data_IF_570919711998
#
_entry.id   IF_570919711998
#
_cell.length_a   1.000
_cell.length_b   1.000
_cell.length_c   1.000
_cell.angle_alpha   90.00
_cell.angle_beta   90.00
_cell.angle_gamma   90.00
#
_symmetry.space_group_name_H-M   'P 1'
#
loop_
_entity.id
_entity.type
_entity.pdbx_description
1 polymer ?
#
# COMPACT_ATOMS: atom_id res chain seq x y z
N UNK A 1 -5.06 -13.92 -0.24
CA UNK A 1 -5.95 -14.93 0.17
C UNK A 1 -5.22 -15.82 0.73
N UNK A 2 -5.44 -15.97 1.46
CA UNK A 2 -4.23 -16.98 2.55
C UNK A 2 -4.95 -18.62 2.08
N UNK A 3 -4.06 -19.63 1.50
CA UNK A 3 -4.41 -20.43 1.27
C UNK A 3 -4.16 -21.67 2.13
N UNK A 4 -5.42 -22.23 2.43
CA UNK A 4 -4.97 -23.14 4.04
C UNK A 4 -5.39 -24.46 3.02
N UNK A 5 -4.25 -25.13 3.55
CA UNK A 5 -3.71 -26.46 3.29
C UNK A 5 -4.35 -27.20 4.21
N UNK A 6 -5.28 -27.83 4.35
CA UNK A 6 -5.61 -29.21 5.25
C UNK A 6 -4.71 -30.45 4.99
N UNK A 7 -4.04 -30.92 7.03
CA UNK A 7 -3.59 -32.58 6.59
C UNK A 7 -5.21 -33.34 6.06
N UNK A 8 -4.16 -34.37 5.58
CA UNK A 8 -3.08 -34.89 4.70
C UNK A 8 -2.73 -34.29 3.33
N UNK A 9 -1.74 -33.41 3.22
CA UNK A 9 -1.44 -32.93 2.32
C UNK A 9 0.08 -33.52 1.59
N UNK A 10 -0.42 -33.73 -0.08
CA UNK A 10 0.47 -33.94 -1.06
C UNK A 10 1.81 -32.59 -1.20
N UNK A 11 3.07 -32.62 -1.34
CA UNK A 11 3.99 -32.14 -2.01
C UNK A 11 4.05 -31.01 -3.02
N UNK A 12 2.95 -31.49 -4.18
CA UNK A 12 2.72 -31.04 -5.33
C UNK A 12 1.84 -29.55 -4.66
N UNK A 13 0.13 -30.37 -4.06
CA UNK A 13 -0.27 -29.13 -3.35
C UNK A 13 0.20 -28.03 -2.66
N UNK A 14 1.48 -28.27 -2.04
CA UNK A 14 2.08 -27.07 -1.26
C UNK A 14 2.70 -26.45 -2.30
N UNK A 15 3.60 -27.06 -3.28
CA UNK A 15 4.46 -26.34 -4.24
C UNK A 15 3.44 -25.55 -5.30
N UNK A 16 2.29 -25.71 -5.38
CA UNK A 16 1.59 -24.40 -6.07
C UNK A 16 0.96 -23.73 -5.47
N UNK A 17 0.64 -23.97 -3.79
CA UNK A 17 0.46 -23.00 -2.72
C UNK A 17 1.57 -21.82 -3.04
N UNK A 18 2.68 -21.98 -2.75
CA UNK A 18 3.90 -21.46 -2.70
C UNK A 18 3.88 -20.28 -3.73
N UNK A 19 3.78 -21.54 -4.84
CA UNK A 19 4.70 -20.36 -6.28
C UNK A 19 3.49 -19.92 -6.70
N UNK A 20 1.94 -19.73 -5.94
CA UNK A 20 1.03 -18.68 -6.26
C UNK A 20 1.20 -17.59 -5.29
N UNK A 21 1.60 -17.62 -3.88
CA UNK A 21 2.20 -16.61 -2.73
C UNK A 21 2.99 -15.82 -3.49
N UNK A 22 4.65 -16.49 -4.27
CA UNK A 22 5.48 -16.22 -4.63
C UNK A 22 5.33 -15.49 -5.43
N UNK A 23 4.29 -15.54 -6.67
CA UNK A 23 3.66 -15.07 -7.44
C UNK A 23 2.73 -13.31 -7.20
N UNK A 24 1.92 -13.67 -6.16
CA UNK A 24 0.46 -12.47 -6.05
C UNK A 24 2.03 -11.77 -4.91
N UNK A 25 3.18 -11.70 -4.19
CA UNK A 25 3.74 -11.28 -3.43
C UNK A 25 4.71 -10.46 -4.38
N UNK A 26 5.68 -10.96 -5.51
CA UNK A 26 6.21 -10.31 -6.25
C UNK A 26 5.27 -8.72 -7.43
N UNK A 27 4.15 -9.58 -7.44
CA UNK A 27 2.86 -8.52 -7.74
C UNK A 27 2.96 -7.36 -7.24
N UNK A 28 2.51 -7.52 -5.87
CA UNK A 28 2.19 -6.64 -4.89
C UNK A 28 4.03 -5.49 -4.89
N UNK A 29 4.64 -6.34 -4.76
CA UNK A 29 6.29 -5.34 -5.00
C UNK A 29 6.23 -4.62 -6.18
N UNK A 30 5.92 -5.20 -7.34
CA UNK A 30 6.13 -4.56 -8.81
C UNK A 30 4.92 -2.95 -8.44
N UNK A 31 3.89 -3.52 -7.92
CA UNK A 31 2.45 -2.43 -7.66
C UNK A 31 3.27 -1.36 -6.76
N UNK A 32 3.40 -1.24 -5.82
CA UNK A 32 4.39 -0.73 -4.50
C UNK A 32 5.30 0.15 -5.19
N UNK A 33 5.84 -0.57 -5.71
CA UNK A 33 7.25 0.27 -6.60
C UNK A 33 7.26 1.16 -7.84
N UNK A 34 6.02 1.04 -8.44
CA UNK A 34 5.33 1.69 -9.45
C UNK A 34 4.59 3.11 -8.85
N UNK A 35 4.41 2.76 -7.69
CA UNK A 35 3.63 3.79 -6.91
C UNK A 35 4.24 5.15 -6.60
N UNK A 36 5.17 4.44 -5.87
CA UNK A 36 6.52 4.94 -5.32
C UNK A 36 7.58 6.11 -6.67
N UNK A 37 7.40 5.48 -7.97
CA UNK A 37 8.04 6.13 -8.64
C UNK A 37 7.02 7.14 -9.51
N UNK A 38 5.79 6.96 -9.25
CA UNK A 38 4.87 8.04 -9.80
C UNK A 38 4.96 9.63 -8.65
N UNK A 39 5.03 8.98 -7.27
CA UNK A 39 5.25 10.10 -6.29
C UNK A 39 6.77 10.57 -6.64
N UNK A 40 7.74 9.82 -6.95
CA UNK A 40 9.21 10.40 -7.20
C UNK A 40 9.12 11.52 -8.04
N UNK A 41 8.56 11.78 -9.41
CA UNK A 41 8.32 12.21 -10.45
C UNK A 41 7.86 13.74 -10.09
N UNK A 42 7.32 13.96 -8.73
CA UNK A 42 6.69 15.21 -7.81
C UNK A 42 7.64 16.29 -7.73
N UNK A 43 7.41 17.42 -8.21
CA UNK A 43 8.26 18.25 -7.33
C UNK A 43 7.88 18.78 -6.12
N UNK A 44 9.01 19.43 -5.10
CA UNK A 44 8.64 20.02 -4.05
C UNK A 44 7.17 20.41 -3.51
N UNK A 45 6.64 21.06 -4.46
CA UNK A 45 5.48 22.14 -4.69
C UNK A 45 4.14 21.12 -4.69
N UNK A 46 4.69 19.99 -5.72
CA UNK A 46 3.37 19.15 -5.94
C UNK A 46 3.42 18.11 -4.99
N UNK A 47 4.44 17.81 -4.44
CA UNK A 47 4.59 16.91 -3.10
C UNK A 47 3.18 17.63 -2.14
N UNK A 48 4.09 18.99 -1.42
CA UNK A 48 3.02 19.61 -0.91
C UNK A 48 1.99 20.10 -1.17
N UNK A 49 1.37 20.04 -2.40
CA UNK A 49 0.33 20.45 -2.51
C UNK A 49 -0.85 19.14 -2.45
N UNK A 50 0.26 18.21 -2.94
CA UNK A 50 -0.66 16.63 -2.87
C UNK A 50 -1.33 16.14 -1.41
N UNK A 51 0.14 16.71 -0.47
CA UNK A 51 -0.59 16.68 0.57
C UNK A 51 -1.74 16.85 1.35
N UNK A 52 -1.54 18.05 1.11
CA UNK A 52 -2.96 18.85 1.87
C UNK A 52 -4.30 18.32 0.98
N UNK A 53 -4.14 18.49 0.09
CA UNK A 53 -5.36 17.86 -0.75
C UNK A 53 -6.40 16.38 -0.48
N UNK A 54 -4.89 15.26 -0.22
CA UNK A 54 -5.05 14.11 0.40
C UNK A 54 -5.82 14.08 2.43
N UNK A 55 -5.24 15.14 2.64
CA UNK A 55 -5.85 15.81 3.96
C UNK A 55 -7.43 16.48 4.07
N UNK A 56 -7.59 16.70 2.83
CA UNK A 56 -9.33 17.32 2.38
C UNK A 56 -9.11 18.90 2.25
N UNK A 57 -8.36 19.36 2.24
CA UNK A 57 -8.61 20.78 2.41
C UNK A 57 -8.77 21.50 0.78
N UNK A 58 -9.32 22.69 1.09
CA UNK A 58 -10.32 23.41 0.02
C UNK A 58 -8.55 23.65 -1.25
N UNK A 59 -9.03 24.30 -2.04
CA UNK A 59 -7.80 25.24 -2.77
C UNK A 59 -7.45 26.17 -1.87
N UNK A 60 -8.84 27.09 -1.53
CA UNK A 60 -7.98 28.48 -1.09
C UNK A 60 -7.49 28.10 0.09
N UNK A 61 -7.57 26.61 1.18
CA UNK A 61 -6.74 26.68 2.35
C UNK A 61 -5.95 26.39 1.82
N UNK A 62 -5.21 25.59 0.88
CA UNK A 62 -3.95 25.27 0.32
C UNK A 62 -3.23 26.61 -0.32
N UNK A 63 -3.87 27.42 -0.81
CA UNK A 63 -3.24 28.87 -0.87
C UNK A 63 -3.09 29.95 0.19
N UNK A 64 -3.48 29.90 1.16
CA UNK A 64 -3.41 30.78 1.98
C UNK A 64 -2.25 29.71 2.96
N UNK A 65 -2.27 28.71 3.40
CA UNK A 65 -0.93 28.05 3.90
C UNK A 65 0.07 28.11 2.92
N UNK A 66 0.02 27.97 1.91
CA UNK A 66 1.48 27.79 0.89
C UNK A 66 1.83 29.37 0.56
N UNK A 67 1.07 30.00 0.52
CA UNK A 67 1.20 31.69 0.15
C UNK A 67 1.22 31.77 -1.43
N UNK A 68 0.80 31.21 -1.84
CA UNK A 68 0.56 30.91 -3.31
C UNK A 68 -1.12 31.65 -4.12
N UNK A 69 -0.97 32.22 -5.00
CA UNK A 69 -2.61 32.10 -5.83
C UNK A 69 -3.18 30.76 -5.96
N UNK A 70 -4.56 30.77 -5.86
CA UNK A 70 -5.24 29.60 -6.14
C UNK A 70 -5.61 29.08 -7.11
N UNK A 71 -5.04 30.20 -8.29
CA UNK A 71 -5.13 29.21 -9.69
C UNK A 71 -3.51 28.96 -9.47
N UNK A 72 -2.59 28.32 -9.26
CA UNK A 72 -1.42 28.26 -9.04
C UNK A 72 -1.64 26.71 -8.00
N UNK A 73 -2.34 26.87 -7.39
CA UNK A 73 -2.98 25.48 -6.54
C UNK A 73 -3.51 24.89 -7.53
N UNK A 74 -4.77 25.02 -8.56
CA UNK A 74 -4.85 24.55 -9.26
C UNK A 74 -4.36 24.25 -9.96
N UNK A 75 -3.70 24.51 -10.86
CA UNK A 75 -1.99 23.88 -11.69
C UNK A 75 -1.47 23.08 -10.73
N UNK A 76 -1.30 23.17 -9.55
CA UNK A 76 -0.01 21.98 -8.87
C UNK A 76 -0.72 20.78 -9.03
N UNK A 77 -2.60 21.00 -8.03
CA UNK A 77 -3.75 20.15 -8.35
C UNK A 77 -3.50 18.78 -9.64
N UNK A 78 -3.42 19.52 -10.53
CA UNK A 78 -3.34 19.46 -12.39
C UNK A 78 -1.92 18.37 -12.27
N UNK A 79 -1.36 18.95 -12.27
CA UNK A 79 -0.33 18.15 -12.35
C UNK A 79 -0.01 16.84 -11.33
N UNK A 80 0.17 16.99 -10.42
CA UNK A 80 -0.08 16.02 -9.10
C UNK A 80 -1.31 14.75 -9.67
N UNK A 81 -2.34 14.87 -9.96
CA UNK A 81 -3.19 14.28 -10.85
C UNK A 81 -2.78 13.57 -11.64
N UNK A 82 -2.38 13.79 -13.00
CA UNK A 82 -1.66 13.62 -14.05
C UNK A 82 0.13 12.91 -14.14
N UNK A 83 0.63 13.24 -12.97
CA UNK A 83 1.90 12.52 -12.54
C UNK A 83 1.63 11.20 -12.03
N UNK A 84 0.41 11.18 -10.72
CA UNK A 84 0.14 10.20 -9.86
C UNK A 84 -0.30 9.17 -10.66
N UNK A 85 -0.81 9.36 -11.90
CA UNK A 85 -2.43 8.61 -12.62
C UNK A 85 -3.20 8.60 -11.89
N UNK A 86 -3.84 9.79 -11.22
CA UNK A 86 -4.93 9.51 -10.29
C UNK A 86 -6.09 10.45 -11.16
N UNK A 87 -7.38 9.43 -11.16
CA UNK A 87 -8.20 10.51 -12.33
C UNK A 87 -9.51 11.12 -11.19
N UNK A 88 -9.41 10.32 -9.67
CA UNK A 88 -10.19 10.77 -8.60
C UNK A 88 -9.66 10.95 -7.34
N UNK A 89 -10.06 11.75 -6.78
CA UNK A 89 -9.57 12.19 -5.25
C UNK A 89 -9.55 10.93 -4.52
N UNK A 90 -10.55 9.99 -4.63
CA UNK A 90 -10.27 8.51 -3.97
C UNK A 90 -9.46 8.23 -4.65
N UNK A 91 -8.95 7.93 -5.35
CA UNK A 91 -7.93 7.29 -6.03
C UNK A 91 -6.33 8.23 -5.86
N UNK A 92 -6.26 9.31 -5.51
CA UNK A 92 -4.95 9.82 -5.03
C UNK A 92 -5.22 9.71 -3.94
N UNK A 93 -6.17 8.88 -3.01
CA UNK A 93 -5.83 9.09 -1.77
C UNK A 93 -5.44 7.79 -1.46
N UNK A 94 -5.91 6.89 -2.63
CA UNK A 94 -5.69 5.17 -2.58
C UNK A 94 -3.74 5.33 -2.68
N UNK A 95 -3.65 6.17 -3.86
CA UNK A 95 -2.23 5.78 -4.53
C UNK A 95 -1.17 6.72 -3.23
N UNK A 96 -1.69 7.76 -2.45
CA UNK A 96 -0.70 8.32 -1.31
C UNK A 96 -0.66 7.57 -0.19
N UNK A 97 -1.77 6.65 0.04
CA UNK A 97 -1.40 5.70 1.31
C UNK A 97 -0.27 4.54 0.93
N UNK A 98 -0.66 4.21 -0.60
CA UNK A 98 0.06 3.39 -0.68
C UNK A 98 2.01 3.96 -0.81
N UNK A 99 2.10 5.07 -1.37
CA UNK A 99 3.46 5.71 -1.14
C UNK A 99 3.95 6.04 0.71
N UNK A 100 2.88 6.25 1.45
CA UNK A 100 3.43 6.70 2.62
C UNK A 100 3.83 5.46 3.24
N UNK A 101 3.15 4.29 2.67
CA UNK A 101 3.74 3.26 4.01
C UNK A 101 4.81 2.44 2.75
N UNK A 102 5.36 3.11 1.59
CA UNK A 102 6.43 2.52 1.15
C UNK A 102 7.71 3.90 1.60
N UNK A 103 7.39 5.20 1.25
CA UNK A 103 8.17 6.27 1.60
C UNK A 103 8.62 6.25 3.24
N UNK A 104 7.98 5.97 4.37
CA UNK A 104 8.38 5.79 5.68
C UNK A 104 9.33 4.62 6.09
N UNK A 105 9.99 4.16 5.15
CA UNK A 105 11.08 3.25 5.28
C UNK A 105 10.95 2.01 6.43
N UNK A 106 10.52 1.52 5.74
CA UNK A 106 10.83 -0.13 5.92
C UNK A 106 11.20 -1.07 4.51
N UNK A 107 11.85 -0.78 4.12
CA UNK A 107 12.35 -1.87 2.98
C UNK A 107 13.00 -2.43 3.30
N UNK A 108 12.17 -3.60 3.82
CA UNK A 108 12.97 -5.23 3.23
C UNK A 108 11.57 -6.59 3.93
N UNK A 109 11.46 -7.34 3.38
CA UNK A 109 11.09 -8.73 4.22
C UNK A 109 11.78 -9.15 5.54
N UNK A 110 10.52 -8.25 6.41
CA UNK A 110 10.47 -8.76 7.88
C UNK A 110 9.19 -9.33 7.38
N UNK A 111 9.24 -10.89 7.03
CA UNK A 111 8.67 -12.03 7.87
C UNK A 111 9.27 -12.23 9.33
N UNK A 112 8.29 -11.20 10.18
CA UNK A 112 7.76 -11.46 11.90
C UNK A 112 7.14 -13.19 11.20
N UNK A 113 7.77 -14.08 11.88
CA UNK A 113 7.19 -15.29 11.98
C UNK A 113 5.86 -15.39 12.74
N UNK A 114 4.69 -15.74 11.65
CA UNK A 114 3.45 -15.51 12.78
C UNK A 114 3.95 -16.09 13.79
N UNK A 115 3.46 -15.93 15.20
CA UNK A 115 3.35 -16.05 16.50
C UNK A 115 2.42 -17.76 15.93
N UNK A 116 3.45 -18.72 16.30
CA UNK A 116 2.78 -20.15 16.23
C UNK A 116 1.22 -19.85 16.63
N UNK A 117 0.49 -20.20 15.79
CA UNK A 117 -1.33 -20.68 15.99
C UNK A 117 -0.70 -21.66 17.40
N UNK A 118 -1.29 -21.36 18.70
CA UNK A 118 -1.55 -22.28 19.56
C UNK A 118 -2.13 -23.49 19.41
N UNK A 119 -1.48 -24.68 18.58
CA UNK A 119 -2.27 -25.96 18.79
C UNK A 119 -3.17 -26.56 19.67
N UNK A 120 -3.80 -26.24 19.22
CA UNK A 120 -5.13 -26.40 20.22
C UNK A 120 -4.75 -27.80 20.81
N UNK A 121 -4.77 -27.94 22.15
CA UNK A 121 -4.82 -29.66 22.76
C UNK A 121 -5.59 -30.12 22.74
N UNK A 122 -5.65 -31.31 22.27
CA UNK A 122 -6.90 -32.92 21.42
C UNK A 122 -6.48 -32.85 23.44
N UNK A 123 -8.08 -32.42 23.41
CA UNK A 123 -8.61 -32.90 24.61
C UNK A 123 -7.80 -34.67 25.66
N UNK A 124 -7.72 -34.78 26.58
CA UNK A 124 -7.24 -36.54 27.36
C UNK A 124 -7.68 -37.75 26.86
N UNK A 125 -7.80 -38.44 26.52
CA UNK A 125 -8.16 -39.68 26.33
C UNK A 125 -8.61 -39.98 28.41
N UNK A 126 -10.19 -40.17 28.18
CA UNK A 126 -10.46 -40.86 29.40
C UNK A 126 -10.56 -42.10 29.27
N UNK A 127 -10.25 -42.68 30.05
CA UNK A 127 -10.47 -44.16 30.29
C UNK A 127 -11.24 -44.40 31.05
N UNK A 128 -12.19 -45.19 30.79
CA UNK A 128 -13.20 -46.23 31.68
C UNK A 128 -12.41 -47.47 32.01
#
# INVERSE_FOLDING_TARGET
MFDFIAQPFTLQRLQDSLDKAFAHHAHLLSSTHQVKQRFDLLSKREHQVGALVVQGLTNQAIAEQLAISIKTVKAHRAKVMVKTESNTLVELLRNYDGYALVSAGEPAVGVKPAKPVPAKSRLPLNRK
#
